data_IF_793629522470
#
_entry.id   IF_793629522470
#
_cell.length_a   1.000
_cell.length_b   1.000
_cell.length_c   1.000
_cell.angle_alpha   90.00
_cell.angle_beta   90.00
_cell.angle_gamma   90.00
#
_symmetry.space_group_name_H-M   'P 1'
#
loop_
_entity.id
_entity.type
_entity.pdbx_description
1 polymer ?
#
# COMPACT_ATOMS: atom_id res chain seq x y z
N UNK A 1 10.41 -10.16 -50.66
CA UNK A 1 9.76 -8.62 -49.67
C UNK A 1 8.80 -8.95 -48.86
N UNK A 2 8.79 -8.93 -47.59
CA UNK A 2 8.26 -9.60 -46.76
C UNK A 2 7.54 -7.42 -46.26
N UNK A 3 6.74 -6.97 -46.89
CA UNK A 3 5.92 -5.93 -46.22
C UNK A 3 5.66 -6.63 -44.77
N UNK A 4 5.98 -5.90 -43.84
CA UNK A 4 5.35 -5.57 -42.33
C UNK A 4 4.78 -4.97 -42.00
N UNK A 5 3.46 -5.37 -41.93
CA UNK A 5 2.16 -4.62 -41.75
C UNK A 5 2.49 -3.66 -40.46
N UNK A 6 2.99 -3.10 -40.26
CA UNK A 6 3.04 -2.25 -38.71
C UNK A 6 1.42 -2.21 -38.24
N UNK A 7 1.19 -3.06 -37.63
CA UNK A 7 0.14 -3.48 -36.43
C UNK A 7 0.30 -2.52 -35.06
N UNK A 8 -0.10 -1.19 -35.55
CA UNK A 8 -0.07 -0.58 -34.14
C UNK A 8 -1.55 -0.95 -33.67
N UNK A 9 -1.17 -2.20 -32.10
CA UNK A 9 -2.48 -2.27 -31.30
C UNK A 9 -2.62 -1.33 -31.04
N UNK A 10 -3.53 -0.37 -31.12
CA UNK A 10 -4.38 0.16 -30.79
C UNK A 10 -5.32 -0.33 -29.79
N UNK A 11 -5.47 0.13 -28.39
CA UNK A 11 -5.90 -0.66 -27.01
C UNK A 11 -7.19 -0.30 -27.07
N UNK A 12 -8.18 -1.24 -27.95
CA UNK A 12 -9.69 -0.77 -28.11
C UNK A 12 -10.16 -1.32 -26.74
N UNK A 13 -9.60 -2.05 -25.99
CA UNK A 13 -9.97 -2.97 -24.75
C UNK A 13 -10.68 -1.93 -23.66
N UNK A 14 -10.35 -0.49 -23.70
CA UNK A 14 -10.84 0.42 -22.83
C UNK A 14 -12.56 0.81 -22.31
N UNK A 15 -12.92 0.75 -23.80
CA UNK A 15 -14.22 1.87 -23.67
C UNK A 15 -15.41 1.51 -22.91
N UNK A 16 -15.09 0.27 -22.14
CA UNK A 16 -16.31 0.27 -20.92
C UNK A 16 -16.00 0.40 -19.74
N UNK A 17 -14.47 0.42 -19.30
CA UNK A 17 -13.92 0.82 -17.74
C UNK A 17 -14.08 2.09 -17.90
N UNK A 18 -14.09 2.87 -16.58
CA UNK A 18 -13.70 4.02 -16.24
C UNK A 18 -12.31 4.08 -16.63
N UNK A 19 -12.37 5.72 -16.92
CA UNK A 19 -11.01 5.81 -17.15
C UNK A 19 -9.84 7.08 -15.92
N UNK A 20 -8.82 6.03 -15.16
CA UNK A 20 -8.35 6.67 -14.51
C UNK A 20 -6.94 7.30 -14.61
N UNK A 21 -6.53 8.01 -13.65
CA UNK A 21 -5.35 8.95 -13.77
C UNK A 21 -4.22 7.58 -13.77
N UNK A 22 -3.78 6.40 -13.13
CA UNK A 22 -3.28 5.51 -13.56
C UNK A 22 -3.51 5.05 -14.98
N UNK A 23 -4.07 5.17 -15.61
CA UNK A 23 -4.21 4.66 -17.27
C UNK A 23 -4.20 5.60 -17.84
N UNK A 24 -4.16 7.29 -17.63
CA UNK A 24 -3.78 7.99 -18.24
C UNK A 24 -2.18 8.17 -18.05
N UNK A 25 -1.55 8.44 -17.46
CA UNK A 25 0.34 8.50 -17.39
C UNK A 25 0.53 6.89 -17.63
N UNK A 26 -0.24 5.93 -17.99
CA UNK A 26 0.38 4.94 -18.85
C UNK A 26 -0.01 4.74 -20.32
N UNK A 27 -1.02 5.69 -20.97
CA UNK A 27 -1.14 6.40 -22.36
C UNK A 27 0.47 7.00 -22.87
N UNK A 28 0.62 8.37 -21.63
CA UNK A 28 1.04 9.38 -21.63
C UNK A 28 2.53 8.83 -21.70
N UNK A 29 2.91 7.51 -21.09
CA UNK A 29 4.74 6.95 -21.22
C UNK A 29 4.92 6.60 -22.52
N UNK A 30 3.96 5.78 -23.11
CA UNK A 30 4.07 5.22 -24.50
C UNK A 30 4.68 6.35 -25.61
N UNK A 31 3.98 7.64 -25.30
CA UNK A 31 4.94 8.83 -26.28
C UNK A 31 5.77 9.27 -25.61
N UNK A 32 6.27 9.39 -24.38
CA UNK A 32 7.60 9.76 -23.86
C UNK A 32 8.88 8.79 -24.54
N UNK A 33 8.60 7.78 -24.83
CA UNK A 33 9.45 6.97 -25.68
C UNK A 33 9.79 7.26 -27.29
N UNK A 34 8.82 7.99 -27.95
CA UNK A 34 9.55 8.80 -28.76
C UNK A 34 9.90 10.02 -28.98
N UNK A 35 10.31 10.50 -27.45
CA UNK A 35 10.84 11.33 -27.92
C UNK A 35 10.81 13.10 -27.81
N UNK A 36 9.38 12.88 -27.52
CA UNK A 36 8.67 14.10 -26.94
C UNK A 36 9.28 14.63 -25.21
N UNK A 37 9.57 15.66 -25.67
CA UNK A 37 10.45 16.59 -24.41
C UNK A 37 9.80 17.40 -23.31
N UNK A 38 8.28 17.20 -23.52
CA UNK A 38 7.46 17.55 -22.90
C UNK A 38 6.56 17.27 -21.63
N UNK A 39 6.57 17.09 -20.34
CA UNK A 39 5.99 16.25 -19.68
C UNK A 39 4.57 16.45 -19.88
N UNK A 40 3.89 14.97 -19.39
CA UNK A 40 2.57 15.29 -20.06
C UNK A 40 1.99 15.96 -18.83
N UNK A 41 0.44 16.23 -19.42
CA UNK A 41 -0.62 16.66 -18.27
C UNK A 41 -0.95 16.08 -16.88
N UNK A 42 -0.70 14.68 -17.50
CA UNK A 42 -1.53 13.85 -16.04
C UNK A 42 -0.34 13.44 -15.38
N UNK A 43 0.78 13.45 -15.56
CA UNK A 43 2.00 13.35 -15.13
C UNK A 43 2.48 14.46 -14.17
N UNK A 44 2.29 15.48 -15.08
CA UNK A 44 2.51 16.72 -13.88
C UNK A 44 1.20 16.93 -12.83
N UNK A 45 0.20 16.71 -12.97
CA UNK A 45 -1.20 16.40 -12.43
C UNK A 45 -0.77 15.24 -11.12
N UNK A 46 -0.13 14.27 -11.43
CA UNK A 46 0.26 13.52 -10.20
C UNK A 46 1.26 14.26 -9.56
N UNK A 47 2.31 14.26 -10.42
CA UNK A 47 3.71 14.80 -9.45
C UNK A 47 2.75 15.96 -8.21
N UNK A 48 2.21 17.00 -8.66
CA UNK A 48 2.10 18.06 -8.07
C UNK A 48 1.02 17.40 -6.84
N UNK A 49 -0.01 16.13 -7.31
CA UNK A 49 -0.85 15.25 -6.04
C UNK A 49 0.39 14.84 -5.15
N UNK A 50 1.31 14.15 -5.51
CA UNK A 50 2.16 13.29 -4.26
C UNK A 50 3.08 14.33 -3.88
N UNK A 51 3.53 15.44 -4.46
CA UNK A 51 4.05 16.29 -3.78
C UNK A 51 3.83 17.37 -2.99
N UNK A 52 2.34 17.62 -2.44
CA UNK A 52 1.52 18.09 -2.00
C UNK A 52 0.53 17.15 -0.62
N UNK A 53 0.66 16.14 -1.40
CA UNK A 53 0.72 14.91 0.12
C UNK A 53 1.83 14.69 1.08
N UNK A 54 2.43 14.45 0.15
CA UNK A 54 3.58 14.26 1.04
C UNK A 54 4.45 15.37 1.60
N UNK A 55 4.10 16.92 1.54
CA UNK A 55 4.29 18.11 2.31
C UNK A 55 3.12 17.82 3.82
N UNK A 56 2.22 17.31 3.02
CA UNK A 56 1.04 18.01 4.07
C UNK A 56 0.60 16.76 5.19
N UNK A 57 1.09 15.66 4.76
CA UNK A 57 1.09 14.38 5.77
C UNK A 57 2.04 14.27 6.79
N UNK A 58 1.96 14.68 8.36
CA UNK A 58 2.53 14.43 9.36
C UNK A 58 3.51 13.14 9.24
N UNK A 59 3.05 11.92 8.96
CA UNK A 59 3.27 10.43 8.49
C UNK A 59 4.47 10.40 7.24
N UNK A 60 4.82 11.31 6.90
CA UNK A 60 6.20 11.32 5.99
C UNK A 60 5.61 10.22 4.76
N UNK A 61 6.72 9.22 4.44
CA UNK A 61 6.86 8.17 3.40
C UNK A 61 6.09 7.24 4.19
N UNK A 62 4.93 7.49 5.39
CA UNK A 62 4.56 6.38 5.77
C UNK A 62 3.05 5.59 4.98
N UNK A 63 2.78 4.68 5.42
CA UNK A 63 1.32 4.01 4.72
C UNK A 63 0.00 5.02 4.32
N UNK A 64 -0.07 5.67 5.32
CA UNK A 64 -0.60 6.74 4.97
C UNK A 64 -1.05 7.00 3.88
N UNK A 65 0.30 7.86 3.75
CA UNK A 65 0.35 8.46 2.20
C UNK A 65 0.62 7.93 1.10
N UNK A 66 0.70 6.54 1.35
CA UNK A 66 1.24 5.73 0.18
C UNK A 66 -0.58 5.24 -0.17
N UNK A 67 -1.25 4.82 1.01
CA UNK A 67 -2.60 4.74 0.53
C UNK A 67 -3.39 5.44 -0.50
N UNK A 68 -3.01 6.91 0.51
CA UNK A 68 -3.71 8.17 -0.24
C UNK A 68 -3.72 8.50 -1.47
N UNK A 69 -2.52 8.51 -1.76
CA UNK A 69 -2.12 8.41 -2.89
C UNK A 69 -2.50 7.51 -3.64
N UNK A 70 -2.76 6.00 -3.64
CA UNK A 70 -3.57 5.22 -4.44
C UNK A 70 -4.70 5.41 -4.58
N UNK A 71 -5.74 5.81 -3.91
CA UNK A 71 -7.32 6.44 -3.61
C UNK A 71 -7.02 7.28 -5.04
N UNK A 72 -6.23 8.58 -4.98
CA UNK A 72 -6.16 9.41 -5.37
C UNK A 72 -5.88 8.92 -6.68
N UNK A 73 -5.07 8.51 -7.18
CA UNK A 73 -4.81 7.74 -8.43
C UNK A 73 -6.08 7.04 -9.38
N UNK A 74 -6.75 6.26 -8.79
CA UNK A 74 -7.85 5.58 -8.51
C UNK A 74 -9.00 6.13 -9.23
N UNK A 75 -9.39 7.30 -8.28
CA UNK A 75 -10.20 8.33 -8.46
C UNK A 75 -10.72 9.01 -9.86
N UNK A 76 -11.53 8.94 -10.64
CA UNK A 76 -11.93 9.50 -11.65
C UNK A 76 -12.00 11.29 -11.89
N UNK A 77 -12.22 11.79 -10.56
CA UNK A 77 -12.42 13.05 -10.70
C UNK A 77 -11.05 13.28 -11.44
N UNK A 78 -9.98 12.93 -10.80
CA UNK A 78 -8.53 13.78 -11.03
C UNK A 78 -8.16 13.53 -12.68
N UNK A 79 -8.37 12.25 -13.16
CA UNK A 79 -8.61 12.05 -15.16
C UNK A 79 -9.89 12.99 -15.72
N UNK A 80 -10.26 13.22 -14.85
CA UNK A 80 -11.38 14.53 -15.73
C UNK A 80 -10.82 15.92 -15.50
N UNK A 81 -9.79 15.74 -14.43
CA UNK A 81 -9.75 17.18 -14.13
C UNK A 81 -7.78 18.04 -14.29
N UNK A 82 -6.93 17.55 -15.04
CA UNK A 82 -5.46 17.38 -15.13
C UNK A 82 -5.18 18.92 -15.09
N UNK A 83 -5.82 19.92 -14.84
CA UNK A 83 -5.51 21.50 -15.19
C UNK A 83 -5.67 21.75 -13.53
N UNK A 84 -6.64 21.27 -12.60
CA UNK A 84 -6.50 21.65 -12.02
C UNK A 84 -6.97 20.94 -10.73
N UNK A 85 -5.40 19.85 -10.80
CA UNK A 85 -5.58 18.89 -9.45
C UNK A 85 -5.87 18.43 -7.95
N UNK A 86 -5.84 20.31 -7.70
CA UNK A 86 -5.70 20.34 -6.45
C UNK A 86 -7.41 20.69 -6.05
N UNK A 87 -8.18 20.90 -6.60
CA UNK A 87 -9.61 20.88 -6.74
C UNK A 87 -10.02 19.56 -6.72
N UNK A 88 -10.00 18.43 -7.70
CA UNK A 88 -10.34 16.77 -7.58
C UNK A 88 -10.00 16.51 -6.18
N UNK A 89 -8.85 16.97 -5.88
CA UNK A 89 -7.88 16.62 -4.39
C UNK A 89 -8.56 16.74 -3.28
N UNK A 90 -8.85 18.32 -3.27
CA UNK A 90 -10.51 19.04 -2.32
C UNK A 90 -11.22 17.93 -2.15
N UNK A 91 -12.30 17.66 -3.35
CA UNK A 91 -13.61 17.18 -3.37
C UNK A 91 -13.36 15.65 -2.74
N UNK A 92 -12.15 15.10 -3.56
CA UNK A 92 -11.91 13.50 -2.88
C UNK A 92 -11.60 13.47 -1.33
N UNK A 93 -10.91 14.30 -0.75
CA UNK A 93 -10.35 14.54 0.71
C UNK A 93 -11.97 14.85 1.88
N UNK A 94 -12.97 15.79 0.93
CA UNK A 94 -13.79 16.33 1.85
C UNK A 94 -14.89 14.99 1.77
N UNK A 95 -15.11 14.20 0.50
CA UNK A 95 -15.98 13.17 0.71
C UNK A 95 -15.70 12.39 1.58
N UNK A 96 -14.32 11.99 1.61
CA UNK A 96 -13.55 10.63 2.39
C UNK A 96 -13.58 11.58 4.16
N UNK A 97 -13.68 12.58 4.33
CA UNK A 97 -13.99 13.27 5.24
C UNK A 97 -15.57 13.20 6.18
N UNK A 98 -16.08 13.36 4.84
CA UNK A 98 -17.86 13.50 5.39
C UNK A 98 -18.47 12.09 5.51
N UNK A 99 -17.58 11.26 4.66
CA UNK A 99 -18.73 9.89 4.27
C UNK A 99 -17.90 9.33 5.49
N UNK A 100 -18.17 8.68 6.78
CA UNK A 100 -18.13 7.89 7.61
C UNK A 100 -17.62 6.65 7.06
N UNK A 101 -18.42 6.07 5.90
CA UNK A 101 -18.10 4.74 5.54
C UNK A 101 -16.71 4.66 4.92
N UNK A 102 -16.19 5.77 3.72
CA UNK A 102 -15.21 5.82 3.12
C UNK A 102 -14.22 6.12 3.72
N UNK A 103 -13.73 6.69 5.25
CA UNK A 103 -13.09 7.13 5.72
C UNK A 103 -12.85 5.45 7.03
N UNK A 104 -13.84 4.60 6.95
CA UNK A 104 -13.69 4.09 7.88
C UNK A 104 -12.39 2.56 6.81
N UNK A 105 -13.05 2.72 5.48
CA UNK A 105 -12.55 1.51 4.25
C UNK A 105 -11.14 2.58 4.25
N UNK A 106 -10.90 3.54 4.35
CA UNK A 106 -9.44 3.95 4.09
C UNK A 106 -9.00 3.44 5.02
N UNK A 107 -9.26 3.96 6.61
CA UNK A 107 -8.81 3.36 7.82
C UNK A 107 -8.46 1.79 7.48
N UNK A 108 -9.27 1.00 7.25
CA UNK A 108 -8.93 -0.24 6.68
C UNK A 108 -8.13 -0.91 6.15
N UNK A 109 -7.58 0.20 4.66
CA UNK A 109 -6.85 -0.43 3.36
C UNK A 109 -5.40 0.23 4.45
N UNK A 110 -5.39 1.14 5.17
CA UNK A 110 -4.17 1.50 6.08
C UNK A 110 -3.65 0.66 7.33
N UNK A 111 -4.86 -0.10 7.57
CA UNK A 111 -4.14 -0.90 8.39
C UNK A 111 -4.33 -2.53 7.92
N UNK A 112 -4.66 -3.09 6.91
CA UNK A 112 -3.78 -3.69 6.01
C UNK A 112 -2.44 -4.05 5.40
N UNK A 113 -2.67 -2.95 4.61
CA UNK A 113 -0.99 -2.20 4.54
C UNK A 113 0.10 -2.04 5.24
N UNK A 114 -0.17 -1.74 6.45
CA UNK A 114 0.63 -1.38 7.65
C UNK A 114 0.77 -2.65 7.91
N UNK A 115 -0.19 -3.97 8.24
CA UNK A 115 0.16 -5.36 8.42
C UNK A 115 0.86 -5.98 7.22
N UNK A 116 1.05 -5.66 6.16
CA UNK A 116 1.88 -6.41 4.95
C UNK A 116 3.43 -5.96 4.98
N UNK A 117 3.15 -4.52 5.22
CA UNK A 117 4.79 -3.70 5.69
C UNK A 117 5.35 -4.10 6.54
N UNK A 118 4.98 -4.32 8.08
CA UNK A 118 5.30 -4.52 8.95
C UNK A 118 6.02 -5.80 9.42
N UNK A 119 5.64 -7.04 8.62
CA UNK A 119 5.67 -8.32 8.84
C UNK A 119 5.16 -8.58 9.65
N UNK A 120 4.33 -8.50 10.21
CA UNK A 120 3.28 -9.45 11.42
C UNK A 120 2.35 -10.07 10.70
N UNK A 121 3.17 -11.40 10.18
CA UNK A 121 2.35 -12.55 9.39
C UNK A 121 2.26 -12.61 11.31
N UNK A 122 0.43 -12.56 11.37
CA UNK A 122 -0.17 -13.02 13.09
C UNK A 122 0.50 -14.58 13.06
N UNK A 123 1.54 -14.44 13.62
CA UNK A 123 2.29 -15.93 13.95
C UNK A 123 1.00 -17.16 13.89
N UNK A 124 1.00 -17.95 12.77
CA UNK A 124 -0.26 -18.87 12.92
C UNK A 124 0.69 -19.86 13.24
N UNK A 125 1.35 -20.01 14.33
CA UNK A 125 2.06 -21.08 15.02
C UNK A 125 0.60 -22.41 15.40
N UNK A 126 -0.13 -22.65 14.38
CA UNK A 126 -1.13 -23.42 14.18
C UNK A 126 -0.61 -24.67 13.53
N UNK A 127 0.61 -25.33 14.96
CA UNK A 127 0.28 -26.59 15.01
C UNK A 127 1.45 -27.28 15.98
N UNK A 128 1.37 -28.17 16.72
CA UNK A 128 2.12 -29.09 17.51
C UNK A 128 2.48 -28.73 19.02
N UNK A 129 1.70 -27.94 19.81
CA UNK A 129 1.81 -28.16 21.10
C UNK A 129 1.09 -29.37 22.02
N UNK A 130 2.31 -30.55 21.51
CA UNK A 130 1.94 -31.53 22.22
C UNK A 130 2.18 -31.17 23.81
N UNK A 131 1.06 -31.88 24.59
CA UNK A 131 0.95 -31.41 26.15
C UNK A 131 2.41 -32.58 26.32
N UNK A 132 2.88 -31.67 27.15
CA UNK A 132 4.04 -32.81 27.64
C UNK A 132 3.77 -33.09 28.78
N UNK A 133 3.60 -34.76 28.49
CA UNK A 133 3.40 -35.96 29.20
C UNK A 133 4.62 -35.78 30.59
N UNK A 134 4.33 -35.45 31.59
CA UNK A 134 4.86 -35.33 32.59
C UNK A 134 5.31 -37.04 32.77
N UNK A 135 6.39 -36.95 32.22
CA UNK A 135 7.03 -38.30 32.58
C UNK A 135 7.83 -37.84 34.06
N UNK A 136 7.15 -38.32 35.06
CA UNK A 136 8.01 -38.00 36.77
C UNK A 136 8.81 -39.53 35.78
N UNK A 137 10.15 -39.04 36.32
CA UNK A 137 11.24 -40.56 36.44
C UNK A 137 12.05 -39.77 38.04
N UNK A 138 11.79 -39.89 39.22
CA UNK A 138 11.89 -40.73 39.93
C UNK A 138 13.04 -41.39 39.94
N UNK A 139 14.31 -41.28 40.99
CA UNK A 139 15.55 -41.64 41.32
C UNK A 139 16.91 -40.63 40.32
N UNK A 140 17.71 -40.18 41.07
CA UNK A 140 18.25 -40.97 41.97
C UNK A 140 19.52 -39.50 42.89
N UNK A 141 19.85 -39.84 43.88
CA UNK A 141 20.19 -39.11 45.22
C UNK A 141 21.62 -38.19 44.70
N UNK A 142 21.45 -36.46 44.74
CA UNK A 142 22.66 -36.01 45.00
C UNK A 142 22.67 -35.63 46.45
N UNK A 143 23.27 -36.15 47.15
CA UNK A 143 24.37 -35.55 48.44
C UNK A 143 25.09 -34.60 48.05
N UNK A 144 24.97 -33.17 47.75
CA UNK A 144 26.10 -32.22 47.60
C UNK A 144 26.65 -32.48 48.70
N UNK A 145 27.84 -32.12 49.09
CA UNK A 145 29.15 -31.82 50.52
C UNK A 145 29.29 -30.74 50.65
N UNK A 146 28.13 -29.77 50.63
CA UNK A 146 28.70 -28.33 51.88
C UNK A 146 27.13 -28.14 52.26
N UNK A 147 27.13 -27.76 53.25
CA UNK A 147 27.31 -27.02 54.42
C UNK A 147 26.69 -26.49 55.72
N UNK A 148 27.04 -26.68 57.01
CA UNK A 148 26.08 -26.32 57.76
C UNK A 148 25.83 -24.82 57.95
N UNK A 149 24.67 -24.19 58.41
CA UNK A 149 24.81 -22.94 58.98
C UNK A 149 23.28 -23.48 59.90
N UNK A 150 22.80 -23.48 61.29
CA UNK A 150 23.51 -22.74 62.14
C UNK A 150 22.33 -22.12 62.83
N UNK A 151 21.74 -22.61 64.05
CA UNK A 151 20.72 -22.30 65.08
C UNK A 151 20.70 -20.93 65.86
N UNK A 152 19.31 -20.51 65.76
CA UNK A 152 19.58 -18.99 66.47
C UNK A 152 17.91 -19.64 66.78
#
# INVERSE_FOLDING_TARGET
MVEIEDQGLAPRELRGRAFTLADAIAQAGAGLLKGNAAVPRPLRAAALLDGFIDQHLEDGPGVLGLVLKQVVREDLRVSRCFDAPMEALEAILTELVLEDELLYELARRVAVRRGSCMGNDPGFSSQGSSPTRRRTIVTSGFVGPWGRYGLG
#
